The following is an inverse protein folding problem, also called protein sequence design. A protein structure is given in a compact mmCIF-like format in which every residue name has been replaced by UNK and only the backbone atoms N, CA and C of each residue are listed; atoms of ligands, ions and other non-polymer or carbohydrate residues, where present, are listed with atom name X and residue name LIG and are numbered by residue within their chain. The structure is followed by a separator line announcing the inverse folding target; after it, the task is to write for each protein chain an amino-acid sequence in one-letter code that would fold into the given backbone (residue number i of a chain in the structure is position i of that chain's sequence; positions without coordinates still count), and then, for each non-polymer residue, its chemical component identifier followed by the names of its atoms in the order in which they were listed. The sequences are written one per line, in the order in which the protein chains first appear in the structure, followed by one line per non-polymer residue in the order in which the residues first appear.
data_IF_225217462303
#
_entry.id   IF_225217462303
#
_cell.length_a   1.000
_cell.length_b   1.000
_cell.length_c   1.000
_cell.angle_alpha   90.00
_cell.angle_beta   90.00
_cell.angle_gamma   90.00
#
_symmetry.space_group_name_H-M   'P 1'
#
loop_
_entity.id
_entity.type
_entity.pdbx_description
1 polymer ?
#
# COMPACT_ATOMS: atom_id res chain seq x y z
N UNK A 1 18.55 16.58 6.26
CA UNK A 1 19.33 17.03 5.20
C UNK A 1 19.22 18.82 5.23
N UNK A 2 19.72 19.41 4.35
CA UNK A 2 20.16 21.16 4.72
C UNK A 2 19.07 21.96 4.44
N UNK A 3 18.34 22.78 5.37
CA UNK A 3 17.54 23.30 4.91
C UNK A 3 17.54 24.91 4.48
N UNK A 4 18.28 24.75 3.16
CA UNK A 4 18.50 26.13 2.34
C UNK A 4 17.32 26.01 1.47
N UNK A 5 16.66 27.56 1.34
CA UNK A 5 15.97 27.80 0.95
C UNK A 5 16.12 28.20 -0.99
N UNK A 6 15.45 28.18 -2.08
CA UNK A 6 16.06 28.87 -3.96
C UNK A 6 16.46 29.89 -3.53
N UNK A 7 16.74 30.76 -2.79
CA UNK A 7 17.42 31.78 -2.97
C UNK A 7 19.09 32.18 -2.57
N UNK A 8 19.02 30.32 -1.04
CA UNK A 8 20.77 30.15 -1.17
C UNK A 8 21.79 29.76 -1.56
N UNK A 9 21.65 29.48 -2.77
CA UNK A 9 22.28 28.12 -3.88
C UNK A 9 22.49 28.66 -5.40
N UNK A 10 22.46 29.88 -5.30
CA UNK A 10 22.13 30.37 -7.23
C UNK A 10 23.05 29.86 -8.02
N UNK A 11 24.23 29.35 -7.70
CA UNK A 11 25.44 29.37 -9.05
C UNK A 11 25.24 27.40 -9.19
N UNK A 12 24.64 26.65 -8.07
CA UNK A 12 24.35 25.51 -8.53
C UNK A 12 23.18 24.78 -8.94
N UNK A 13 22.14 25.96 -9.21
CA UNK A 13 20.63 25.57 -9.57
C UNK A 13 20.82 24.56 -11.08
N UNK A 14 21.59 25.05 -11.61
CA UNK A 14 21.77 24.39 -13.04
C UNK A 14 22.23 23.07 -13.07
N UNK A 15 23.11 22.65 -12.29
CA UNK A 15 24.12 21.35 -11.49
C UNK A 15 22.67 20.43 -11.06
N UNK A 16 21.49 21.15 -10.02
CA UNK A 16 20.55 20.82 -9.22
C UNK A 16 19.16 19.82 -10.19
N UNK A 17 19.16 20.60 -11.05
CA UNK A 17 17.93 20.42 -11.97
C UNK A 17 18.93 19.67 -13.39
N UNK A 18 19.78 19.65 -13.67
CA UNK A 18 20.58 18.62 -14.60
C UNK A 18 20.37 17.24 -13.92
N UNK A 19 20.78 16.84 -12.77
CA UNK A 19 20.89 15.95 -11.67
C UNK A 19 20.09 15.24 -11.26
N UNK A 20 18.59 16.04 -10.72
CA UNK A 20 17.48 15.81 -9.82
C UNK A 20 16.15 16.19 -10.50
N UNK A 21 15.10 14.84 -10.93
CA UNK A 21 13.79 15.36 -11.31
C UNK A 21 13.08 15.89 -10.62
N UNK A 22 13.07 15.87 -9.39
CA UNK A 22 12.58 16.73 -8.05
C UNK A 22 12.65 18.44 -8.00
N UNK A 23 13.84 18.75 -8.94
CA UNK A 23 14.26 20.22 -9.02
C UNK A 23 13.32 20.69 -9.90
N UNK A 24 12.08 20.66 -10.12
CA UNK A 24 11.14 21.45 -10.70
C UNK A 24 10.74 23.01 -10.50
N UNK A 25 10.70 23.92 -11.30
CA UNK A 25 10.70 25.56 -10.61
C UNK A 25 11.32 26.16 -9.38
N UNK A 26 10.84 26.40 -8.51
CA UNK A 26 11.51 26.93 -7.55
C UNK A 26 11.14 25.40 -6.23
N UNK A 27 12.67 25.19 -5.53
CA UNK A 27 12.49 24.07 -4.90
C UNK A 27 13.70 24.90 -3.74
N UNK A 28 13.74 24.39 -2.86
CA UNK A 28 15.01 24.04 -1.75
C UNK A 28 15.26 22.85 -1.62
N UNK A 29 17.07 22.66 -0.97
CA UNK A 29 17.89 22.14 -1.28
C UNK A 29 17.79 20.99 -0.44
N UNK A 30 16.62 20.35 0.56
CA UNK A 30 16.16 19.02 0.82
C UNK A 30 15.83 18.26 0.24
N UNK A 31 14.80 19.39 -1.06
CA UNK A 31 14.13 17.79 -1.86
C UNK A 31 15.32 17.47 -2.88
N UNK A 32 16.23 17.80 -3.68
CA UNK A 32 17.11 16.47 -4.07
C UNK A 32 17.93 16.16 -3.31
N UNK A 33 17.99 16.21 -1.67
CA UNK A 33 18.85 15.59 -0.75
C UNK A 33 17.81 14.18 -0.72
N UNK A 34 16.43 14.33 -0.54
CA UNK A 34 15.52 13.00 -0.57
C UNK A 34 15.48 12.37 -1.76
N UNK A 35 15.60 12.82 -2.90
CA UNK A 35 15.57 11.82 -3.88
C UNK A 35 17.03 11.39 -3.85
N UNK A 36 18.19 12.04 -3.76
CA UNK A 36 19.63 11.21 -3.63
C UNK A 36 19.65 10.25 -2.69
N UNK A 37 19.15 10.27 -1.53
CA UNK A 37 19.12 9.81 -0.35
C UNK A 37 18.50 8.18 -0.85
N UNK A 38 16.98 8.66 -1.27
CA UNK A 38 16.15 7.38 -1.78
C UNK A 38 17.24 6.52 -3.04
N UNK A 39 17.57 7.33 -4.24
CA UNK A 39 18.49 6.47 -4.92
C UNK A 39 19.82 6.08 -4.53
N UNK A 40 20.57 6.40 -4.07
CA UNK A 40 21.48 5.94 -2.98
C UNK A 40 21.36 4.22 -2.12
N UNK A 41 19.66 4.38 -1.49
CA UNK A 41 19.40 3.18 -1.01
C UNK A 41 19.38 1.55 -1.68
N UNK A 42 19.74 0.41 -1.44
CA UNK A 42 19.25 -0.52 -2.15
C UNK A 42 17.47 -0.86 -1.70
N UNK A 43 17.49 -1.50 -2.86
CA UNK A 43 15.66 -2.15 -2.22
C UNK A 43 15.55 -2.68 -1.19
N UNK A 44 14.36 -2.09 -0.46
CA UNK A 44 13.88 -2.28 1.15
C UNK A 44 14.83 -2.02 2.20
N UNK A 45 15.75 -0.33 1.34
CA UNK A 45 16.79 0.01 2.19
C UNK A 45 15.69 1.50 2.58
N UNK A 46 15.64 1.82 4.16
CA UNK A 46 15.26 2.87 5.12
C UNK A 46 15.51 4.47 4.63
N UNK A 47 15.43 4.87 4.75
CA UNK A 47 15.47 7.01 4.33
C UNK A 47 14.82 6.80 5.87
N UNK A 48 15.41 8.12 6.86
CA UNK A 48 14.78 8.91 7.87
C UNK A 48 15.47 9.96 7.52
N UNK A 49 14.33 11.23 7.27
CA UNK A 49 14.73 12.36 7.79
C UNK A 49 13.82 13.19 8.85
N UNK A 50 14.80 14.53 9.12
CA UNK A 50 13.87 15.06 9.50
C UNK A 50 13.79 16.34 8.70
N UNK A 51 13.13 17.24 8.15
CA UNK A 51 12.50 18.15 6.83
C UNK A 51 11.39 18.97 7.07
N UNK A 52 11.49 19.90 6.47
CA UNK A 52 10.32 20.89 6.40
C UNK A 52 8.96 20.13 5.76
N UNK A 53 7.69 20.69 6.46
CA UNK A 53 6.84 19.85 5.36
C UNK A 53 5.58 20.32 4.82
N UNK A 54 6.75 21.66 4.25
CA UNK A 54 5.71 22.07 3.30
C UNK A 54 5.76 21.86 1.40
N UNK A 55 6.70 20.97 1.50
CA UNK A 55 6.70 19.83 -0.28
C UNK A 55 5.54 19.03 0.51
N UNK A 56 5.07 18.57 1.15
CA UNK A 56 3.50 17.89 1.54
C UNK A 56 2.01 18.81 0.76
N UNK A 57 2.07 20.17 0.53
CA UNK A 57 1.00 21.06 0.68
C UNK A 57 1.49 21.94 -1.05
N UNK A 58 2.72 22.42 -1.00
CA UNK A 58 2.93 23.63 -1.70
C UNK A 58 3.49 22.74 -3.15
N UNK A 59 3.38 23.88 -4.62
CA UNK A 59 3.73 23.74 -5.48
C UNK A 59 4.76 23.23 -6.09
N UNK A 60 6.40 23.72 -5.32
CA UNK A 60 7.59 23.62 -5.09
C UNK A 60 7.83 21.79 -4.87
N UNK A 61 6.90 21.17 -4.42
CA UNK A 61 6.81 20.23 -4.03
C UNK A 61 6.40 18.66 -4.75
N UNK A 62 5.54 19.23 -5.84
CA UNK A 62 5.03 18.05 -6.73
C UNK A 62 5.84 17.13 -7.12
N UNK A 63 7.19 17.95 -7.61
CA UNK A 63 8.10 16.80 -8.21
C UNK A 63 8.51 15.99 -7.19
N UNK A 64 8.60 16.03 -6.07
CA UNK A 64 9.08 15.29 -5.13
C UNK A 64 7.77 13.98 -4.81
N UNK A 65 6.67 14.88 -4.85
CA UNK A 65 5.53 14.02 -4.27
C UNK A 65 5.18 12.76 -5.45
N UNK A 66 5.37 13.34 -6.67
CA UNK A 66 5.63 12.33 -7.97
C UNK A 66 6.43 11.75 -7.82
N UNK A 67 7.50 11.93 -7.67
CA UNK A 67 8.79 10.99 -7.19
C UNK A 67 8.51 9.62 -6.13
N UNK A 68 8.06 10.46 -5.19
CA UNK A 68 8.00 9.33 -3.69
C UNK A 68 6.72 8.29 -4.16
N UNK A 69 5.75 8.89 -4.60
CA UNK A 69 4.84 7.97 -5.27
C UNK A 69 4.85 6.90 -6.20
N UNK A 70 6.64 6.91 -6.91
CA UNK A 70 6.72 5.95 -7.85
C UNK A 70 7.63 5.46 -7.68
N UNK A 71 8.26 5.62 -6.61
CA UNK A 71 10.03 5.19 -6.41
C UNK A 71 9.99 4.49 -4.11
N UNK A 72 8.83 4.60 -3.90
CA UNK A 72 8.82 4.42 -2.27
C UNK A 72 8.05 4.05 -1.49
N UNK A 73 8.11 3.01 -0.73
CA UNK A 73 6.53 3.19 0.29
C UNK A 73 6.99 4.46 1.48
N UNK A 74 5.78 4.58 2.03
CA UNK A 74 5.71 5.62 3.24
C UNK A 74 5.10 5.12 4.00
N UNK A 75 6.61 5.63 5.57
CA UNK A 75 6.43 4.01 6.56
C UNK A 75 6.07 4.72 7.40
N UNK A 76 6.22 6.73 7.31
CA UNK A 76 5.76 7.42 9.19
C UNK A 76 5.90 8.58 8.30
N UNK A 77 4.86 9.44 8.67
CA UNK A 77 4.70 10.81 8.11
C UNK A 77 4.68 11.40 9.80
N UNK A 78 5.57 12.13 10.47
CA UNK A 78 5.12 12.73 11.96
C UNK A 78 5.24 14.32 11.54
N UNK A 79 4.44 15.20 11.25
CA UNK A 79 4.34 16.57 11.46
C UNK A 79 3.66 17.38 12.87
N UNK A 80 5.10 18.32 12.68
CA UNK A 80 4.91 19.15 14.27
C UNK A 80 4.02 20.10 14.30
N UNK A 81 3.13 20.42 12.43
CA UNK A 81 2.26 21.76 12.85
C UNK A 81 3.37 22.35 12.91
N UNK A 82 2.23 23.80 13.96
CA UNK A 82 2.88 24.99 14.27
C UNK A 82 4.23 24.91 15.85
N UNK A 83 4.48 23.50 16.17
CA UNK A 83 5.04 23.57 17.36
C UNK A 83 6.59 23.52 16.82
N UNK A 84 7.44 24.79 17.39
CA UNK A 84 8.66 24.94 17.07
C UNK A 84 9.22 23.59 17.40
N UNK A 85 10.09 23.54 16.81
CA UNK A 85 10.64 21.87 17.54
C UNK A 85 12.44 22.60 17.86
N UNK A 86 12.56 23.40 16.56
CA UNK A 86 13.60 24.55 16.52
C UNK A 86 13.60 25.52 16.96
N UNK A 87 14.18 26.25 17.94
CA UNK A 87 14.25 27.55 18.65
C UNK A 87 14.21 28.60 17.51
N UNK A 88 15.59 28.68 16.62
CA UNK A 88 15.97 29.30 15.38
C UNK A 88 15.35 29.02 14.06
N UNK A 89 14.88 28.21 14.34
CA UNK A 89 13.97 27.95 12.86
C UNK A 89 12.33 27.71 12.61
N UNK A 90 11.74 28.61 11.64
CA UNK A 90 10.49 29.45 11.62
C UNK A 90 9.82 28.05 10.63
N UNK A 91 10.74 27.15 9.95
CA UNK A 91 9.89 26.11 9.21
C UNK A 91 9.18 25.35 10.14
N UNK A 92 7.88 25.23 9.10
CA UNK A 92 6.96 23.29 9.90
C UNK A 92 7.95 22.27 9.28
N UNK A 93 8.31 21.81 10.48
CA UNK A 93 9.49 20.42 10.51
C UNK A 93 8.28 18.99 10.55
N UNK A 94 8.84 18.47 9.87
CA UNK A 94 8.27 16.77 10.08
C UNK A 94 9.56 15.69 10.41
N UNK A 95 9.19 14.52 10.38
CA UNK A 95 9.87 13.03 10.27
C UNK A 95 9.29 12.83 9.24
N UNK A 96 10.00 12.08 8.40
CA UNK A 96 9.41 11.29 7.41
C UNK A 96 10.30 9.78 7.18
N UNK A 97 9.63 8.73 7.64
CA UNK A 97 10.65 7.59 7.29
C UNK A 97 9.83 7.03 5.82
N UNK A 98 11.20 6.66 5.19
CA UNK A 98 10.42 6.17 3.55
C UNK A 98 11.08 4.82 3.27
N UNK A 99 10.87 4.07 2.94
CA UNK A 99 11.46 2.62 2.37
C UNK A 99 11.57 2.59 0.50
N UNK A 100 12.39 2.52 -0.12
CA UNK A 100 12.57 2.18 -1.30
C UNK A 100 12.22 0.92 -2.00
N UNK A 101 11.16 0.81 -2.12
CA UNK A 101 10.41 0.06 -3.06
C UNK A 101 9.17 0.88 -3.83
N UNK A 102 9.52 -0.07 -4.76
CA UNK A 102 8.21 0.38 -6.01
C UNK A 102 6.52 -0.06 -4.99
N UNK A 103 6.34 1.48 -4.65
CA UNK A 103 4.99 1.04 -4.51
C UNK A 103 3.93 0.39 -5.14
N UNK A 104 3.01 -0.06 -4.57
CA UNK A 104 1.85 -1.20 -4.77
C UNK A 104 0.55 -0.23 -5.06
N UNK A 105 -0.18 -0.87 -5.81
CA UNK A 105 -1.46 0.28 -5.57
C UNK A 105 -2.29 -0.08 -4.69
N UNK A 106 -1.96 -0.99 -4.02
CA UNK A 106 -2.62 -1.28 -2.51
C UNK A 106 -1.15 -0.23 -1.43
N UNK A 107 -1.84 0.44 -0.48
CA UNK A 107 -1.00 0.58 0.80
C UNK A 107 -1.46 -0.11 2.19
N UNK A 108 -0.56 -0.49 2.89
CA UNK A 108 -0.89 -1.55 3.93
C UNK A 108 -0.85 -0.42 5.65
N UNK A 109 -1.75 -0.26 6.19
CA UNK A 109 -2.06 0.77 7.59
C UNK A 109 -1.88 -0.63 8.54
N UNK A 110 -0.30 -0.85 9.23
CA UNK A 110 -1.00 -1.61 10.41
C UNK A 110 -1.83 -1.30 11.64
N UNK A 111 -2.72 -1.99 11.61
CA UNK A 111 -3.49 -0.89 12.78
C UNK A 111 -3.46 -2.32 14.23
N UNK A 112 -2.37 -1.59 15.18
CA UNK A 112 -2.26 -2.39 16.66
C UNK A 112 -3.67 -2.34 17.65
N UNK A 113 -3.40 -2.84 19.00
CA UNK A 113 -4.54 -2.90 19.93
C UNK A 113 -5.22 -0.99 19.94
N UNK A 114 -3.89 -0.21 19.83
CA UNK A 114 -4.01 0.95 20.16
C UNK A 114 -3.64 1.63 18.66
N UNK A 115 -4.16 2.45 18.47
CA UNK A 115 -3.83 3.21 16.64
C UNK A 115 -4.24 4.52 17.21
N UNK A 116 -3.29 5.71 17.05
CA UNK A 116 -3.86 6.60 16.77
C UNK A 116 -3.60 7.89 15.35
N UNK A 117 -4.16 7.92 15.09
CA UNK A 117 -4.80 8.72 13.68
C UNK A 117 -4.36 10.62 14.01
N UNK A 118 -3.35 10.83 13.58
CA UNK A 118 -3.04 12.37 14.13
C UNK A 118 -2.42 13.08 12.80
N UNK A 119 -3.19 14.44 12.53
CA UNK A 119 -3.10 15.35 11.22
C UNK A 119 -4.35 16.18 11.40
N UNK A 120 -3.57 17.01 10.61
CA UNK A 120 -4.77 18.50 10.92
C UNK A 120 -6.05 18.03 9.75
N UNK A 121 -7.39 18.42 9.80
CA UNK A 121 -8.21 18.50 9.07
C UNK A 121 -8.09 18.61 7.41
N UNK A 122 -8.68 17.48 7.06
CA UNK A 122 -8.87 16.89 5.62
C UNK A 122 -7.49 15.99 5.17
N UNK A 123 -6.70 15.68 6.08
CA UNK A 123 -5.83 14.42 5.96
C UNK A 123 -6.05 13.04 6.13
N UNK A 124 -7.50 13.03 5.62
CA UNK A 124 -7.98 11.51 5.53
C UNK A 124 -7.99 10.95 6.83
N UNK A 125 -8.27 11.31 8.05
CA UNK A 125 -8.41 10.33 9.08
C UNK A 125 -9.54 10.13 9.40
N UNK A 126 -10.34 10.93 9.14
CA UNK A 126 -12.42 10.59 9.28
C UNK A 126 -12.40 9.79 7.98
N UNK A 127 -11.83 10.04 6.77
CA UNK A 127 -11.91 8.92 5.56
C UNK A 127 -11.63 7.27 6.17
N UNK A 128 -10.18 7.40 6.65
CA UNK A 128 -10.04 6.39 7.21
C UNK A 128 -10.71 5.68 8.08
N UNK A 129 -11.31 6.20 8.98
CA UNK A 129 -12.54 5.75 9.86
C UNK A 129 -13.61 5.60 9.28
N UNK A 130 -14.07 6.44 8.56
CA UNK A 130 -15.56 5.78 7.51
C UNK A 130 -15.18 4.93 6.51
N UNK A 131 -14.17 4.09 5.98
CA UNK A 131 -14.10 3.00 5.46
C UNK A 131 -14.26 2.27 6.32
N UNK A 132 -13.63 2.03 7.48
CA UNK A 132 -13.63 0.90 8.34
C UNK A 132 -15.34 0.92 9.05
N UNK A 133 -16.06 2.07 9.11
CA UNK A 133 -17.14 2.03 9.56
C UNK A 133 -17.91 1.42 8.05
N UNK A 134 -17.91 1.88 6.50
CA UNK A 134 -18.19 1.26 5.13
C UNK A 134 -18.02 -0.28 5.78
N UNK A 135 -17.01 -0.62 5.51
CA UNK A 135 -16.74 -1.71 5.75
C UNK A 135 -17.96 -2.84 6.50
N UNK A 136 -17.80 -2.34 7.39
CA UNK A 136 -18.98 -3.64 8.60
C UNK A 136 -20.43 -2.95 8.09
N UNK A 137 -20.78 -1.94 7.68
CA UNK A 137 -22.29 -2.05 7.58
C UNK A 137 -22.59 -2.82 6.10
N UNK A 138 -23.73 -3.53 6.67
CA UNK A 138 -24.41 -4.40 6.56
C UNK A 138 -25.67 -3.56 4.70
N UNK A 139 -25.40 -2.80 4.94
CA UNK A 139 -26.00 -1.95 4.31
C UNK A 139 -25.21 -0.19 4.11
N UNK A 140 -24.45 -0.44 3.23
CA UNK A 140 -23.62 0.80 2.84
C UNK A 140 -24.24 2.18 2.64
N UNK A 141 -24.17 3.45 3.19
CA UNK A 141 -24.82 4.39 2.56
C UNK A 141 -24.12 5.46 2.01
N UNK A 142 -23.11 5.49 0.93
CA UNK A 142 -22.40 6.24 0.33
C UNK A 142 -23.00 7.44 -0.57
N UNK A 143 -22.79 8.68 -0.80
CA UNK A 143 -22.43 9.57 -1.42
C UNK A 143 -21.59 10.14 -2.38
N UNK A 144 -21.87 10.56 -3.63
CA UNK A 144 -20.85 11.16 -4.42
C UNK A 144 -19.60 11.78 -3.40
N UNK A 145 -20.17 12.59 -2.59
CA UNK A 145 -18.72 13.04 -1.51
C UNK A 145 -17.83 12.06 -0.82
N UNK A 146 -18.37 10.90 -0.63
CA UNK A 146 -17.21 9.81 -0.63
C UNK A 146 -16.52 8.96 -2.08
N UNK A 147 -16.47 9.57 -2.82
CA UNK A 147 -15.85 9.44 -4.01
C UNK A 147 -14.54 10.13 -3.83
N UNK A 148 -13.44 10.18 -4.69
CA UNK A 148 -12.48 10.58 -5.25
C UNK A 148 -12.80 11.51 -6.11
N UNK A 149 -12.38 12.70 -6.18
CA UNK A 149 -13.18 14.25 -6.65
C UNK A 149 -14.59 13.80 -7.28
N UNK A 150 -15.75 13.19 -6.55
CA UNK A 150 -17.01 13.09 -6.99
C UNK A 150 -17.04 11.90 -8.37
N UNK A 151 -15.73 11.42 -8.53
CA UNK A 151 -15.89 9.92 -9.75
C UNK A 151 -16.29 8.50 -9.24
N UNK A 152 -17.58 8.92 -9.96
CA UNK A 152 -18.26 7.57 -9.03
C UNK A 152 -18.10 6.35 -10.34
N UNK A 153 -17.06 6.72 -11.24
CA UNK A 153 -17.16 5.61 -12.52
C UNK A 153 -15.79 4.83 -11.39
N UNK A 154 -14.98 4.83 -10.52
CA UNK A 154 -14.64 3.87 -10.00
C UNK A 154 -14.86 3.50 -8.58
N UNK A 155 -15.09 1.93 -8.31
CA UNK A 155 -16.02 1.57 -6.83
C UNK A 155 -14.49 2.20 -5.84
N UNK A 156 -15.18 2.52 -4.64
CA UNK A 156 -14.81 2.43 -3.63
C UNK A 156 -14.07 1.05 -3.28
N UNK A 157 -12.96 0.53 -3.04
CA UNK A 157 -12.33 -0.28 -2.36
C UNK A 157 -12.12 -0.62 -1.31
N UNK A 158 -12.34 -1.60 -0.43
CA UNK A 158 -11.81 -1.18 0.90
C UNK A 158 -11.75 -3.22 1.21
N UNK A 159 -9.85 -2.86 1.83
CA UNK A 159 -9.84 -4.34 2.12
C UNK A 159 -9.12 -4.16 3.33
N UNK A 160 -9.78 -5.65 4.10
CA UNK A 160 -9.32 -5.31 5.77
C UNK A 160 -8.27 -7.14 5.55
N UNK A 161 -7.41 -7.32 6.41
CA UNK A 161 -6.55 -8.36 6.48
C UNK A 161 -6.94 -8.56 8.06
N UNK A 162 -7.62 -9.88 8.42
CA UNK A 162 -7.59 -10.45 9.68
C UNK A 162 -6.53 -11.37 9.80
N UNK A 163 -5.92 -11.11 11.57
CA UNK A 163 -4.70 -12.11 11.67
C UNK A 163 -5.52 -12.43 13.40
N UNK A 164 -4.55 -13.27 13.65
CA UNK A 164 -4.80 -13.89 15.01
C UNK A 164 -6.46 -14.48 15.15
N UNK A 165 -6.70 -15.04 13.83
CA UNK A 165 -8.10 -15.77 13.94
C UNK A 165 -7.94 -17.22 14.82
N UNK A 166 -9.38 -17.05 15.29
CA UNK A 166 -9.45 -18.37 16.55
C UNK A 166 -9.41 -19.88 14.91
N UNK A 167 -8.70 -21.11 16.22
CA UNK A 167 -9.49 -21.98 15.51
C UNK A 167 -10.44 -22.36 14.97
N UNK A 168 -11.81 -22.09 15.07
CA UNK A 168 -13.08 -22.43 14.48
C UNK A 168 -13.06 -21.47 12.86
N UNK A 169 -12.54 -20.13 13.26
CA UNK A 169 -12.10 -18.92 12.10
C UNK A 169 -11.88 -19.72 11.30
N UNK A 170 -10.49 -20.11 11.41
CA UNK A 170 -9.88 -21.13 10.43
C UNK A 170 -10.18 -22.22 10.07
N UNK A 171 -11.00 -23.49 10.19
CA UNK A 171 -11.55 -24.02 9.67
C UNK A 171 -12.90 -23.61 9.27
N UNK A 172 -13.26 -22.52 9.24
CA UNK A 172 -14.58 -22.11 8.76
C UNK A 172 -14.27 -21.24 7.48
N UNK A 173 -13.08 -20.22 7.40
CA UNK A 173 -12.16 -20.08 6.40
C UNK A 173 -11.21 -20.30 5.44
N UNK A 174 -11.01 -21.60 5.42
CA UNK A 174 -9.86 -22.60 4.81
C UNK A 174 -9.84 -21.78 3.72
N UNK A 175 -10.60 -21.94 2.99
CA UNK A 175 -10.73 -22.12 1.47
C UNK A 175 -10.03 -20.46 1.07
N UNK A 176 -10.23 -19.79 2.00
CA UNK A 176 -9.60 -18.08 1.70
C UNK A 176 -8.72 -17.68 2.59
N UNK A 177 -8.08 -18.46 3.18
CA UNK A 177 -7.00 -17.93 4.18
C UNK A 177 -5.84 -18.22 3.13
N UNK A 178 -4.49 -17.43 3.35
CA UNK A 178 -3.60 -17.01 2.85
C UNK A 178 -2.47 -16.84 4.32
N UNK A 179 -2.18 -18.40 4.23
CA UNK A 179 -1.51 -18.80 5.11
C UNK A 179 -2.23 -18.77 6.93
N UNK A 180 -2.41 -18.04 7.23
CA UNK A 180 -3.34 -17.97 8.64
C UNK A 180 -4.05 -16.45 9.13
N UNK A 181 -4.03 -16.10 7.62
CA UNK A 181 -4.33 -14.61 7.24
C UNK A 181 -6.04 -15.01 6.30
N UNK A 182 -6.64 -13.76 6.81
CA UNK A 182 -7.83 -14.07 5.83
C UNK A 182 -7.54 -12.42 5.54
N UNK A 183 -8.19 -12.03 4.25
CA UNK A 183 -7.98 -10.65 3.52
C UNK A 183 -9.47 -10.94 3.18
N UNK A 184 -10.41 -9.84 3.38
CA UNK A 184 -11.51 -9.63 2.75
C UNK A 184 -11.93 -8.50 2.21
N UNK A 185 -12.29 -8.22 1.11
CA UNK A 185 -12.52 -6.87 0.67
C UNK A 185 -13.71 -6.73 0.02
N UNK A 186 -14.47 -5.46 0.57
CA UNK A 186 -15.38 -5.17 0.26
C UNK A 186 -15.39 -3.43 -1.01
N UNK A 187 -16.20 -4.13 -2.21
CA UNK A 187 -16.37 -3.14 -3.29
C UNK A 187 -17.50 -2.64 -3.15
N UNK A 188 -17.54 -1.00 -3.00
CA UNK A 188 -18.69 -0.09 -3.44
C UNK A 188 -18.60 0.58 -4.39
N UNK A 189 -20.01 0.26 -5.44
CA UNK A 189 -20.26 1.03 -6.80
C UNK A 189 -21.42 1.53 -6.50
N UNK A 190 -21.66 2.89 -6.77
CA UNK A 190 -22.63 3.59 -6.96
C UNK A 190 -22.98 4.43 -8.40
N UNK A 191 -22.68 4.12 -9.34
CA UNK A 191 -22.84 4.94 -11.09
C UNK A 191 -24.56 5.52 -10.87
N UNK A 192 -24.24 6.92 -10.97
CA UNK A 192 -25.52 7.74 -10.86
C UNK A 192 -26.71 7.11 -9.86
N UNK A 193 -25.79 7.07 -8.63
CA UNK A 193 -26.79 7.42 -7.73
C UNK A 193 -27.96 5.72 -7.12
N UNK A 194 -27.61 4.93 -7.80
CA UNK A 194 -28.04 3.35 -7.78
C UNK A 194 -26.95 2.63 -7.74
N UNK A 195 -26.49 1.97 -6.05
CA UNK A 195 -24.87 1.36 -6.10
C UNK A 195 -25.66 -0.58 -5.96
N UNK A 196 -24.33 -0.73 -5.96
CA UNK A 196 -24.46 -2.38 -5.63
C UNK A 196 -23.10 -2.05 -4.11
N UNK A 197 -23.06 -3.61 -3.21
CA UNK A 197 -22.11 -3.84 -2.71
C UNK A 197 -21.62 -5.16 -2.82
N UNK A 198 -20.68 -5.84 -3.06
CA UNK A 198 -19.75 -6.68 -2.57
C UNK A 198 -18.98 -7.48 -1.63
N UNK A 199 -18.60 -8.51 -1.16
CA UNK A 199 -17.53 -8.74 -0.20
C UNK A 199 -16.85 -10.15 -1.22
N UNK A 200 -15.77 -10.18 -1.36
CA UNK A 200 -14.36 -10.71 -1.82
C UNK A 200 -13.53 -11.42 -0.88
N UNK A 201 -13.46 -12.84 -0.68
CA UNK A 201 -12.12 -13.59 -0.17
C UNK A 201 -10.95 -13.40 -0.88
N UNK A 202 -10.16 -12.62 -0.39
CA UNK A 202 -9.10 -12.66 -1.24
C UNK A 202 -7.64 -13.50 -0.97
N UNK A 203 -7.08 -14.51 -1.64
CA UNK A 203 -5.98 -15.38 -1.37
C UNK A 203 -4.49 -15.08 -2.31
N UNK A 204 -3.62 -15.40 -2.13
CA UNK A 204 -2.60 -15.28 -3.02
C UNK A 204 -2.89 -16.39 -3.81
N UNK A 205 -2.36 -15.75 -5.18
CA UNK A 205 -2.04 -17.58 -5.66
C UNK A 205 -0.76 -17.35 -6.78
N UNK A 206 -0.52 -18.51 -7.33
CA UNK A 206 0.61 -18.25 -8.28
C UNK A 206 -0.08 -18.05 -9.25
N UNK A 207 0.40 -17.08 -10.44
CA UNK A 207 -0.30 -17.02 -11.61
C UNK A 207 -0.02 -18.14 -12.62
N UNK A 208 0.78 -18.63 -12.72
CA UNK A 208 1.55 -19.39 -13.50
C UNK A 208 0.34 -21.01 -13.69
N UNK A 209 -0.74 -21.14 -12.33
CA UNK A 209 -1.57 -22.30 -12.09
C UNK A 209 -2.91 -21.69 -12.81
N UNK A 210 -2.66 -20.57 -13.53
CA UNK A 210 -4.08 -19.99 -13.81
C UNK A 210 -4.57 -20.83 -14.75
N UNK A 211 -3.95 -21.48 -15.68
CA UNK A 211 -4.50 -22.56 -16.53
C UNK A 211 -4.95 -23.74 -16.04
N UNK A 212 -4.23 -23.96 -15.33
CA UNK A 212 -4.69 -25.47 -14.26
C UNK A 212 -6.37 -25.05 -14.11
N UNK A 213 -6.64 -23.73 -13.34
CA UNK A 213 -7.85 -23.60 -12.71
C UNK A 213 -9.01 -23.03 -13.18
N UNK A 214 -8.23 -22.65 -14.53
CA UNK A 214 -9.35 -22.09 -15.43
C UNK A 214 -10.25 -23.65 -15.91
N UNK A 215 -9.23 -24.66 -16.33
CA UNK A 215 -9.61 -25.87 -17.09
C UNK A 215 -11.27 -26.44 -16.10
N UNK A 216 -12.13 -26.97 -17.20
CA UNK A 216 -13.52 -27.21 -16.27
C UNK A 216 -12.92 -28.81 -16.34
N UNK A 217 -12.27 -29.30 -17.17
CA UNK A 217 -12.18 -30.95 -17.54
C UNK A 217 -10.91 -31.85 -17.18
N UNK A 218 -11.28 -32.76 -16.23
CA UNK A 218 -9.77 -33.25 -15.79
C UNK A 218 -8.76 -33.90 -16.04
N UNK A 219 -8.95 -33.85 -17.92
CA UNK A 219 -8.18 -33.78 -18.40
C UNK A 219 -7.29 -32.65 -18.90
N UNK A 220 -7.80 -31.54 -19.14
CA UNK A 220 -7.82 -30.43 -19.50
C UNK A 220 -6.81 -30.23 -18.07
N UNK A 221 -7.14 -30.27 -17.10
CA UNK A 221 -6.45 -29.93 -15.72
C UNK A 221 -4.68 -30.59 -15.53
N UNK A 222 -5.30 -31.67 -16.05
CA UNK A 222 -3.73 -32.78 -15.75
C UNK A 222 -2.77 -32.20 -17.18
N UNK A 223 -3.18 -31.94 -18.63
CA UNK A 223 -2.42 -31.08 -19.67
C UNK A 223 -1.74 -29.78 -18.88
N UNK A 224 -2.48 -29.23 -18.28
CA UNK A 224 -2.14 -27.82 -18.02
C UNK A 224 -1.06 -28.13 -16.71
N UNK A 225 -1.26 -28.57 -15.50
CA UNK A 225 -0.33 -29.48 -14.82
C UNK A 225 1.09 -29.61 -14.96
N UNK A 226 0.80 -30.90 -15.72
CA UNK A 226 1.79 -31.23 -16.54
C UNK A 226 2.97 -30.63 -17.61
N UNK A 227 2.60 -29.75 -18.00
CA UNK A 227 3.36 -28.43 -18.72
C UNK A 227 3.94 -27.23 -17.59
N UNK A 228 3.27 -27.23 -16.63
CA UNK A 228 4.16 -26.17 -15.47
C UNK A 228 4.76 -27.16 -14.74
N UNK A 229 4.88 -28.17 -14.79
CA UNK A 229 6.07 -29.48 -14.31
C UNK A 229 7.39 -29.04 -15.08
N UNK A 230 7.13 -29.01 -16.36
CA UNK A 230 8.60 -28.57 -17.55
C UNK A 230 9.15 -27.71 -17.07
N UNK A 231 8.40 -26.62 -16.31
CA UNK A 231 9.17 -25.47 -15.50
C UNK A 231 9.69 -25.49 -13.88
N UNK A 232 8.42 -26.21 -13.16
CA UNK A 232 8.61 -26.25 -11.74
C UNK A 232 9.20 -27.81 -11.98
N UNK A 233 10.30 -28.32 -11.68
CA UNK A 233 10.65 -29.98 -11.70
C UNK A 233 10.19 -30.44 -10.25
N UNK A 234 10.21 -29.66 -9.31
CA UNK A 234 10.26 -29.85 -7.87
C UNK A 234 8.25 -30.02 -7.41
N UNK A 235 7.55 -29.71 -8.62
CA UNK A 235 5.92 -30.25 -8.43
C UNK A 235 6.16 -31.80 -8.38
N UNK A 236 4.61 -32.56 -7.79
CA UNK A 236 4.32 -33.96 -7.35
C UNK A 236 3.81 -34.16 -8.67
N UNK A 237 3.63 -35.49 -9.12
CA UNK A 237 3.35 -36.18 -10.13
C UNK A 237 2.22 -36.22 -9.74
N UNK A 238 1.46 -35.67 -10.69
CA UNK A 238 -0.23 -36.23 -10.49
C UNK A 238 -0.72 -36.88 -9.91
N UNK A 239 -1.65 -36.99 -8.89
CA UNK A 239 -2.32 -38.56 -8.28
C UNK A 239 -3.98 -38.50 -8.33
N UNK A 240 -4.53 -39.77 -8.54
CA UNK A 240 -5.92 -40.09 -8.61
C UNK A 240 -5.94 -39.40 -6.84
N UNK A 241 -5.41 -39.87 -5.70
CA UNK A 241 -5.46 -40.39 -4.54
C UNK A 241 -4.03 -38.84 -3.61
N UNK A 242 -4.47 -37.76 -3.08
CA UNK A 242 -4.14 -37.09 -2.53
C UNK A 242 -3.08 -37.80 -2.00
N UNK A 243 -1.70 -37.63 -1.74
CA UNK A 243 -1.30 -37.82 -0.36
C UNK A 243 -0.83 -37.15 0.27
N UNK A 244 -1.82 -36.55 1.36
CA UNK A 244 -1.74 -36.06 2.69
C UNK A 244 -0.10 -36.61 3.40
N UNK A 245 1.17 -35.92 3.83
CA UNK A 245 1.95 -36.08 4.20
C UNK A 245 1.54 -36.34 5.60
N UNK A 246 1.67 -37.42 6.28
CA UNK A 246 1.53 -37.64 7.70
C UNK A 246 1.44 -36.71 8.87
N UNK A 247 2.66 -35.74 8.49
CA UNK A 247 3.13 -35.14 9.63
C UNK A 247 2.16 -33.39 9.40
N UNK A 248 1.10 -33.80 9.09
CA UNK A 248 0.00 -32.43 9.14
C UNK A 248 -1.30 -32.68 9.76
N UNK A 249 -0.69 -34.04 10.49
CA UNK A 249 -2.54 -34.32 11.21
C UNK A 249 -1.87 -34.40 12.63
N UNK A 250 -0.91 -34.30 13.25
CA UNK A 250 -0.21 -34.50 14.37
C UNK A 250 -0.13 -33.19 15.27
N UNK A 251 -0.59 -32.12 15.01
CA UNK A 251 -0.88 -30.57 15.73
C UNK A 251 -2.34 -30.79 16.30
N UNK A 252 -3.41 -31.74 16.27
CA UNK A 252 -4.94 -32.03 16.47
C UNK A 252 -4.63 -33.34 17.29
N UNK A 253 -3.73 -33.39 18.38
CA UNK A 253 -3.90 -33.53 19.89
C UNK A 253 -4.47 -32.65 20.88
#
# INVERSE_FOLDING_TARGET
PPYVGFHGFKEDKDYFRNMYEVCQGRFDIYLPFIERGIKLLKEGGLLGFICPTNFLKRQHGKALREFLKNNCKILQIVDFQDQRIFEEALNYTGIFIFEKSKPTSRHYLECEDLTVLVGPNGSGKSSFLRAIELFYALQTKVTEEDFYDKNTDHPIVISIVFSDLTQEELDLYEPYLDGNSLTVEKNIVSPGGKGYEKYFGLKMLNPDFQEVRSAVAARDKRTAYDKLRQEYTDLPHWRKTPHLPRESLSLLA
#
